data_IF_360998334918
#
_entry.id   IF_360998334918
#
_cell.length_a   1.000
_cell.length_b   1.000
_cell.length_c   1.000
_cell.angle_alpha   90.00
_cell.angle_beta   90.00
_cell.angle_gamma   90.00
#
_symmetry.space_group_name_H-M   'P 1'
#
loop_
_entity.id
_entity.type
_entity.pdbx_description
1 polymer ?
#
# COMPACT_ATOMS: atom_id res chain seq x y z
N UNK A 1 -3.90 -5.27 -51.14
CA UNK A 1 -3.08 -6.09 -50.42
C UNK A 1 -1.74 -5.51 -49.42
N UNK A 2 -2.82 -5.00 -48.12
CA UNK A 2 -2.46 -4.91 -46.95
C UNK A 2 -1.54 -5.99 -45.95
N UNK A 3 -0.20 -5.89 -46.12
CA UNK A 3 0.39 -7.36 -45.28
C UNK A 3 -0.08 -6.81 -43.87
N UNK A 4 -0.71 -7.29 -42.60
CA UNK A 4 -0.52 -6.76 -41.65
C UNK A 4 0.02 -8.15 -41.17
N UNK A 5 1.18 -7.21 -40.39
CA UNK A 5 2.85 -7.96 -39.89
C UNK A 5 1.85 -8.67 -38.52
N UNK A 6 1.77 -9.98 -38.99
CA UNK A 6 1.60 -10.83 -37.28
C UNK A 6 3.10 -10.49 -36.50
N UNK A 7 2.71 -9.86 -35.66
CA UNK A 7 3.82 -9.60 -34.55
C UNK A 7 3.82 -11.18 -33.50
N UNK A 8 4.93 -11.76 -33.95
CA UNK A 8 4.72 -12.95 -33.15
C UNK A 8 5.73 -12.45 -31.70
N UNK A 9 5.01 -12.70 -31.05
CA UNK A 9 5.36 -12.29 -29.31
C UNK A 9 6.51 -13.80 -29.27
N UNK A 10 7.93 -13.20 -29.74
CA UNK A 10 8.90 -13.94 -29.51
C UNK A 10 9.82 -12.67 -28.63
N UNK A 11 10.47 -13.37 -27.28
CA UNK A 11 11.23 -12.36 -26.21
C UNK A 11 12.36 -12.31 -27.00
N UNK A 12 12.91 -11.33 -27.12
CA UNK A 12 14.27 -10.93 -27.79
C UNK A 12 15.30 -11.31 -26.59
N UNK A 13 16.43 -11.60 -26.91
CA UNK A 13 17.70 -11.73 -25.77
C UNK A 13 18.06 -10.52 -25.33
N UNK A 14 17.42 -9.62 -25.95
CA UNK A 14 17.83 -8.03 -25.47
C UNK A 14 16.11 -7.51 -24.83
N UNK A 15 15.68 -8.44 -24.57
CA UNK A 15 14.13 -8.03 -23.74
C UNK A 15 14.38 -8.80 -22.31
N UNK A 16 15.38 -9.64 -22.20
CA UNK A 16 15.53 -10.40 -20.81
C UNK A 16 15.92 -9.76 -19.89
N UNK A 17 17.36 -8.60 -19.65
CA UNK A 17 17.85 -7.55 -18.71
C UNK A 17 16.50 -6.87 -18.58
N UNK A 18 15.98 -5.89 -18.93
CA UNK A 18 14.97 -5.07 -18.45
C UNK A 18 13.35 -6.22 -18.01
N UNK A 19 13.23 -7.24 -18.57
CA UNK A 19 12.51 -8.27 -17.68
C UNK A 19 12.97 -8.48 -16.47
N UNK A 20 14.13 -8.65 -16.26
CA UNK A 20 14.75 -9.18 -15.10
C UNK A 20 15.19 -7.30 -14.27
N UNK A 21 15.46 -6.53 -14.71
CA UNK A 21 15.21 -5.33 -13.74
C UNK A 21 13.65 -4.97 -13.79
N UNK A 22 12.48 -5.37 -14.25
CA UNK A 22 11.22 -4.94 -13.29
C UNK A 22 10.67 -5.95 -12.23
N UNK A 23 11.69 -7.57 -12.57
CA UNK A 23 11.29 -8.35 -11.76
C UNK A 23 11.95 -8.03 -10.34
N UNK A 24 13.32 -7.81 -10.57
CA UNK A 24 14.04 -7.25 -9.20
C UNK A 24 13.00 -6.08 -8.47
N UNK A 25 12.67 -4.93 -9.24
CA UNK A 25 12.03 -3.59 -8.69
C UNK A 25 10.44 -4.42 -8.28
N UNK A 26 9.54 -5.24 -8.61
CA UNK A 26 8.45 -5.82 -8.10
C UNK A 26 8.21 -6.60 -6.77
N UNK A 27 9.49 -7.32 -6.67
CA UNK A 27 10.56 -8.08 -5.33
C UNK A 27 10.68 -6.95 -4.21
N UNK A 28 11.70 -6.00 -4.68
CA UNK A 28 11.96 -5.17 -3.45
C UNK A 28 11.26 -4.61 -3.11
N UNK A 29 10.16 -3.42 -4.58
CA UNK A 29 8.68 -2.49 -4.24
C UNK A 29 7.85 -3.85 -2.79
N UNK A 30 7.97 -4.68 -2.62
CA UNK A 30 6.94 -5.22 -1.72
C UNK A 30 7.83 -5.76 -0.77
N UNK A 31 8.86 -6.63 -0.68
CA UNK A 31 9.22 -7.21 0.06
C UNK A 31 9.68 -5.75 1.29
N UNK A 32 9.87 -4.65 0.68
CA UNK A 32 11.08 -3.46 1.59
C UNK A 32 9.34 -2.80 2.75
N UNK A 33 8.28 -3.58 2.46
CA UNK A 33 6.71 -2.94 3.20
C UNK A 33 6.20 -4.30 4.02
N UNK A 34 6.53 -5.41 3.75
CA UNK A 34 6.56 -6.70 4.33
C UNK A 34 6.54 -6.76 5.71
N UNK A 35 7.58 -6.52 6.16
CA UNK A 35 8.00 -6.24 7.48
C UNK A 35 7.19 -5.31 8.30
N UNK A 36 7.16 -4.23 7.86
CA UNK A 36 6.50 -3.20 8.85
C UNK A 36 4.72 -3.14 8.41
N UNK A 37 4.31 -3.61 7.79
CA UNK A 37 2.61 -4.10 7.36
C UNK A 37 1.90 -5.43 7.46
N UNK A 38 2.69 -6.34 6.88
CA UNK A 38 2.45 -7.71 6.67
C UNK A 38 2.02 -8.64 7.97
N UNK A 39 3.58 -8.91 8.65
CA UNK A 39 3.31 -9.08 10.10
C UNK A 39 1.83 -8.43 10.85
N UNK A 40 1.60 -7.35 10.80
CA UNK A 40 0.97 -6.66 11.78
C UNK A 40 -0.59 -6.80 11.37
N UNK A 41 -0.59 -7.11 9.98
CA UNK A 41 -1.69 -6.94 9.25
C UNK A 41 -2.62 -8.42 8.85
N UNK A 42 -1.36 -9.57 8.57
CA UNK A 42 -2.58 -10.70 8.24
C UNK A 42 -2.17 -11.78 9.81
N UNK A 43 -1.05 -11.62 10.48
CA UNK A 43 -0.78 -12.48 12.14
C UNK A 43 -1.27 -10.99 12.86
N UNK A 44 -2.14 -10.38 12.98
CA UNK A 44 -2.97 -9.37 13.89
C UNK A 44 -3.43 -9.95 15.53
N UNK A 45 -4.34 -11.01 15.80
CA UNK A 45 -4.13 -11.89 17.09
C UNK A 45 -3.08 -12.17 17.52
N UNK A 46 -2.35 -12.71 16.84
CA UNK A 46 -1.04 -13.51 17.11
C UNK A 46 0.32 -12.41 17.57
N UNK A 47 -0.04 -11.67 17.01
CA UNK A 47 0.68 -10.44 17.00
C UNK A 47 0.70 -9.53 18.84
N UNK A 48 -0.88 -9.03 18.52
CA UNK A 48 -1.31 -8.73 20.05
C UNK A 48 -0.98 -9.29 20.96
N UNK A 49 -1.31 -10.62 21.07
CA UNK A 49 -1.01 -11.18 21.92
C UNK A 49 0.53 -12.10 22.73
N UNK A 50 1.23 -12.58 21.56
CA UNK A 50 2.64 -12.46 21.53
C UNK A 50 3.40 -11.21 22.07
N UNK A 51 2.92 -10.27 21.70
CA UNK A 51 3.35 -8.45 22.20
C UNK A 51 2.78 -8.01 23.58
N UNK A 52 1.63 -8.79 23.84
CA UNK A 52 0.83 -7.94 25.26
C UNK A 52 0.47 -6.64 24.83
N UNK A 53 -0.20 -6.63 24.01
CA UNK A 53 -0.49 -5.35 23.37
C UNK A 53 -1.64 -4.81 23.24
N UNK A 54 -2.64 -3.81 23.64
CA UNK A 54 -4.03 -2.94 23.29
C UNK A 54 -3.88 -2.78 21.79
N UNK A 55 -5.04 -2.74 20.93
CA UNK A 55 -5.42 -2.25 19.95
C UNK A 55 -4.33 -0.55 19.53
N UNK A 56 -4.45 -0.10 20.45
CA UNK A 56 -4.17 1.49 20.86
C UNK A 56 -2.37 1.20 21.14
N UNK A 57 -2.05 0.64 21.88
CA UNK A 57 -0.62 0.22 21.63
C UNK A 57 -0.33 -0.15 19.85
N UNK A 58 -0.28 -0.90 19.56
CA UNK A 58 -0.14 -0.86 18.50
C UNK A 58 -0.59 0.05 16.81
N UNK A 59 -1.39 0.49 17.41
CA UNK A 59 -1.73 1.69 16.62
C UNK A 59 -0.62 3.08 16.55
N UNK A 60 -0.25 3.43 18.21
CA UNK A 60 1.12 4.14 18.49
C UNK A 60 2.18 4.03 17.72
N UNK A 61 2.82 2.49 17.78
CA UNK A 61 3.82 2.17 17.55
C UNK A 61 4.09 2.21 15.66
N UNK A 62 2.24 2.09 14.90
CA UNK A 62 2.35 2.53 13.41
C UNK A 62 2.35 3.15 13.15
N UNK A 63 1.67 4.53 14.10
CA UNK A 63 1.75 5.96 13.54
C UNK A 63 3.83 6.51 14.01
N UNK A 64 4.45 5.86 14.78
CA UNK A 64 5.97 6.07 14.71
C UNK A 64 5.90 6.21 13.47
N UNK A 65 6.03 5.08 12.39
CA UNK A 65 6.31 4.59 10.95
C UNK A 65 5.89 6.33 9.76
N UNK A 66 4.08 6.30 10.07
CA UNK A 66 3.37 7.51 9.43
C UNK A 66 4.67 8.92 9.60
N UNK A 67 4.74 9.20 10.76
CA UNK A 67 5.33 10.17 11.35
C UNK A 67 7.08 10.42 10.64
N UNK A 68 7.19 9.52 10.69
CA UNK A 68 8.98 9.52 10.31
C UNK A 68 8.57 9.67 8.54
N UNK A 69 7.83 8.92 8.08
CA UNK A 69 7.59 8.49 6.48
C UNK A 69 6.93 9.67 5.79
N UNK A 70 6.21 10.69 6.81
CA UNK A 70 5.71 12.16 6.62
C UNK A 70 7.17 13.11 6.09
N UNK A 71 8.02 13.00 7.15
CA UNK A 71 8.95 13.63 7.35
C UNK A 71 10.16 13.55 6.28
N UNK A 72 10.35 12.17 6.13
CA UNK A 72 10.98 11.65 5.09
C UNK A 72 11.19 11.78 3.32
N UNK A 73 9.78 12.35 3.19
CA UNK A 73 9.13 12.27 1.38
C UNK A 73 9.41 13.08 0.91
N UNK A 74 9.97 14.35 1.81
CA UNK A 74 10.60 15.52 1.09
C UNK A 74 11.91 15.06 0.46
N UNK A 75 12.93 14.85 1.95
CA UNK A 75 13.78 15.20 1.57
C UNK A 75 14.72 13.51 0.42
N UNK A 76 13.90 12.72 0.80
CA UNK A 76 13.44 11.49 -0.38
C UNK A 76 13.23 11.87 -1.90
N UNK A 77 12.65 12.58 -2.07
CA UNK A 77 13.08 12.83 -3.77
C UNK A 77 13.83 13.04 -3.85
N UNK A 78 14.98 14.24 -2.78
CA UNK A 78 16.34 14.84 -3.31
C UNK A 78 17.62 13.88 -3.19
N UNK A 79 17.21 12.95 -2.20
CA UNK A 79 18.32 11.81 -2.51
C UNK A 79 18.34 11.02 -4.09
N UNK A 80 16.88 10.41 -4.43
CA UNK A 80 17.11 9.86 -5.29
C UNK A 80 17.47 10.53 -6.14
N UNK A 81 17.62 11.63 -6.41
CA UNK A 81 18.00 12.16 -7.47
C UNK A 81 19.56 12.90 -7.24
N UNK A 82 20.18 12.47 -6.20
CA UNK A 82 21.75 12.82 -6.06
C UNK A 82 22.71 11.21 -5.65
N UNK A 83 21.81 10.18 -5.65
CA UNK A 83 22.20 8.88 -5.94
C UNK A 83 22.05 7.68 -6.57
N UNK A 84 22.84 6.74 -6.80
CA UNK A 84 22.29 5.83 -7.97
C UNK A 84 21.29 4.83 -7.52
N UNK A 85 20.14 4.85 -8.24
CA UNK A 85 18.88 3.99 -7.37
C UNK A 85 18.99 2.23 -7.11
N UNK A 86 20.11 1.70 -7.66
CA UNK A 86 20.79 0.63 -7.10
C UNK A 86 20.90 0.75 -5.70
N UNK A 87 22.31 1.43 -5.49
CA UNK A 87 22.57 1.79 -4.26
C UNK A 87 21.46 2.28 -3.34
N UNK A 88 20.68 2.76 -3.43
CA UNK A 88 19.60 3.74 -2.53
C UNK A 88 19.01 2.15 -1.72
N UNK A 89 18.31 1.21 -2.90
CA UNK A 89 17.28 0.37 -3.30
C UNK A 89 17.97 -1.02 -2.31
N UNK A 90 19.21 -1.01 -2.75
CA UNK A 90 20.27 -2.07 -1.59
C UNK A 90 20.46 -2.46 0.04
N UNK A 91 20.50 -0.77 0.23
CA UNK A 91 20.84 0.01 1.34
C UNK A 91 19.57 -0.10 2.12
N UNK A 92 18.72 0.50 1.52
CA UNK A 92 17.65 0.57 2.07
C UNK A 92 16.83 -1.30 2.35
N UNK A 93 17.26 -2.06 1.94
CA UNK A 93 16.78 -3.38 1.85
C UNK A 93 17.19 -3.84 3.00
N UNK A 94 19.07 -3.83 2.70
CA UNK A 94 19.71 -4.69 4.17
C UNK A 94 19.37 -3.55 5.19
N UNK A 95 18.91 -2.01 5.24
CA UNK A 95 18.91 -1.56 6.21
C UNK A 95 17.79 -1.52 7.41
N UNK A 96 16.37 -2.26 6.55
CA UNK A 96 14.88 -2.66 6.43
C UNK A 96 14.90 -4.10 7.21
N UNK A 97 15.97 -5.01 6.90
CA UNK A 97 16.18 -6.50 6.78
C UNK A 97 17.10 -6.60 8.23
N UNK A 98 17.28 -5.73 8.61
CA UNK A 98 18.25 -5.77 9.76
C UNK A 98 17.70 -5.46 11.06
N UNK A 99 16.30 -4.41 10.65
CA UNK A 99 15.30 -3.96 11.39
C UNK A 99 14.50 -5.04 11.88
N UNK A 100 14.62 -6.27 10.78
CA UNK A 100 13.92 -7.74 10.51
C UNK A 100 14.16 -8.41 11.66
N UNK A 101 15.93 -8.55 11.33
CA UNK A 101 16.53 -9.72 12.54
C UNK A 101 15.79 -9.21 14.00
N UNK A 102 15.94 -7.87 14.30
CA UNK A 102 15.94 -7.10 15.84
C UNK A 102 14.07 -7.52 15.86
N UNK A 103 13.35 -7.22 15.26
CA UNK A 103 11.93 -7.76 15.05
C UNK A 103 11.65 -8.79 15.75
N UNK A 104 12.49 -9.44 15.28
CA UNK A 104 12.13 -11.56 15.63
C UNK A 104 12.86 -11.21 17.29
N UNK A 105 13.83 -10.27 17.77
CA UNK A 105 14.05 -10.61 19.03
C UNK A 105 12.74 -10.72 20.26
N UNK A 106 11.87 -10.36 19.31
CA UNK A 106 10.38 -9.70 20.07
C UNK A 106 10.60 -8.08 21.19
N UNK A 107 10.79 -7.34 20.64
CA UNK A 107 11.51 -6.09 21.32
C UNK A 107 10.68 -5.29 22.02
N UNK A 108 10.81 -4.54 23.14
CA UNK A 108 9.80 -3.91 23.77
C UNK A 108 8.88 -3.02 23.43
N UNK A 109 7.78 -2.12 24.00
CA UNK A 109 6.97 -1.17 23.31
C UNK A 109 7.82 -0.26 22.46
N UNK A 110 9.04 0.22 23.45
CA UNK A 110 9.99 1.60 23.70
C UNK A 110 10.52 1.03 21.55
N UNK A 111 11.25 -0.36 21.97
CA UNK A 111 11.49 -0.73 20.88
C UNK A 111 11.23 -1.17 19.80
N UNK A 112 9.46 -1.49 19.82
CA UNK A 112 8.84 -1.39 18.33
C UNK A 112 8.57 0.41 18.18
N UNK A 113 8.25 1.24 18.74
CA UNK A 113 8.20 2.66 18.38
C UNK A 113 9.48 2.92 17.46
N UNK A 114 10.69 3.02 18.13
CA UNK A 114 12.26 3.06 17.38
C UNK A 114 12.00 2.57 16.12
N UNK A 115 11.77 1.02 15.80
CA UNK A 115 12.18 0.31 15.27
C UNK A 115 10.81 0.82 13.88
N UNK A 116 10.00 1.24 14.06
CA UNK A 116 8.93 1.57 13.22
C UNK A 116 9.13 2.87 12.42
N UNK A 117 9.95 3.72 13.63
CA UNK A 117 10.27 4.99 12.66
C UNK A 117 11.54 4.74 12.58
N UNK A 118 12.17 4.10 12.78
CA UNK A 118 13.42 3.08 11.54
C UNK A 118 12.80 3.34 10.38
N UNK A 119 12.27 2.31 10.25
CA UNK A 119 11.39 1.83 9.08
C UNK A 119 10.49 2.53 8.22
N UNK A 120 10.32 3.90 8.54
CA UNK A 120 9.51 4.63 8.08
C UNK A 120 10.67 6.14 7.30
N UNK A 121 12.01 5.86 7.99
CA UNK A 121 13.18 6.40 7.34
C UNK A 121 13.48 5.93 6.39
N UNK A 122 13.55 4.11 6.34
CA UNK A 122 14.78 3.58 5.69
C UNK A 122 13.57 3.34 4.33
N UNK A 123 12.31 3.05 3.95
CA UNK A 123 11.26 2.62 3.83
C UNK A 123 11.08 3.63 2.52
N UNK A 124 10.37 5.29 3.21
CA UNK A 124 10.72 6.26 2.62
C UNK A 124 11.79 7.05 2.14
N UNK A 125 12.58 7.20 2.88
CA UNK A 125 13.84 8.11 2.30
C UNK A 125 14.78 7.99 1.55
N UNK A 126 14.86 6.37 1.77
CA UNK A 126 15.94 5.81 0.83
C UNK A 126 15.47 4.81 -0.08
N UNK A 127 14.00 4.57 -0.19
CA UNK A 127 13.83 3.85 -0.87
C UNK A 127 12.81 4.12 -2.09
N UNK A 128 11.29 4.68 -1.76
CA UNK A 128 10.26 4.79 -2.34
C UNK A 128 10.56 5.78 -3.81
N UNK A 129 11.60 7.03 -3.55
CA UNK A 129 12.14 8.06 -4.47
C UNK A 129 13.06 7.24 -5.22
N UNK A 130 13.66 6.42 -5.53
CA UNK A 130 14.66 5.35 -5.76
C UNK A 130 14.03 4.35 -6.76
N UNK A 131 12.81 4.02 -5.96
CA UNK A 131 11.77 2.77 -6.92
C UNK A 131 11.08 3.69 -8.05
N UNK A 132 10.36 5.17 -7.76
CA UNK A 132 9.92 5.29 -8.52
C UNK A 132 10.71 5.67 -9.66
N UNK A 133 11.81 6.35 -9.72
CA UNK A 133 12.95 6.48 -10.45
C UNK A 133 13.87 5.24 -10.77
N UNK A 134 13.56 4.26 -10.59
CA UNK A 134 13.90 3.03 -11.52
C UNK A 134 12.95 2.55 -12.25
N UNK A 135 11.62 2.94 -11.72
CA UNK A 135 10.52 2.68 -12.88
C UNK A 135 10.27 3.26 -14.33
N UNK A 136 10.51 4.50 -14.11
CA UNK A 136 10.12 5.43 -14.74
C UNK A 136 11.47 5.31 -16.04
N UNK A 137 12.77 4.96 -15.36
CA UNK A 137 13.92 4.59 -16.10
C UNK A 137 13.55 3.74 -17.11
N UNK A 138 13.01 2.25 -16.46
CA UNK A 138 12.34 1.42 -16.72
C UNK A 138 11.34 1.56 -18.57
N UNK A 139 10.29 2.07 -18.47
CA UNK A 139 9.05 2.96 -18.80
C UNK A 139 9.26 3.38 -19.87
N UNK A 140 10.47 4.48 -20.11
CA UNK A 140 10.91 5.49 -21.00
C UNK A 140 9.67 6.41 -21.21
N UNK A 141 10.02 7.01 -21.85
CA UNK A 141 8.90 8.29 -21.60
C UNK A 141 7.38 8.19 -22.92
N UNK A 142 7.47 6.85 -23.26
CA UNK A 142 6.45 6.91 -24.13
C UNK A 142 5.44 5.18 -23.26
N UNK A 143 5.77 4.82 -22.00
CA UNK A 143 5.49 3.77 -21.65
C UNK A 143 5.10 3.58 -20.13
N UNK A 144 5.08 4.71 -19.60
CA UNK A 144 5.18 5.05 -18.24
C UNK A 144 4.12 4.29 -17.34
N UNK A 145 2.62 4.72 -17.67
CA UNK A 145 1.34 4.00 -17.38
C UNK A 145 1.63 2.10 -17.09
N UNK A 146 2.08 1.82 -18.26
CA UNK A 146 2.42 0.41 -18.21
C UNK A 146 3.63 0.03 -17.31
N UNK A 147 4.25 0.50 -17.07
CA UNK A 147 5.93 0.34 -16.39
C UNK A 147 4.82 0.43 -14.72
N UNK A 148 4.07 0.94 -14.47
CA UNK A 148 3.72 1.35 -13.08
C UNK A 148 2.67 0.44 -12.36
N UNK A 149 1.79 0.01 -13.95
CA UNK A 149 1.07 -0.54 -13.93
C UNK A 149 1.38 -2.02 -13.76
N UNK A 150 2.51 -2.79 -14.32
CA UNK A 150 3.12 -3.78 -13.98
C UNK A 150 3.83 -3.81 -12.94
N UNK A 151 4.39 -2.94 -12.14
CA UNK A 151 5.06 -2.43 -11.06
C UNK A 151 4.22 -3.01 -10.11
N UNK A 152 2.69 -2.08 -9.94
CA UNK A 152 2.20 -2.64 -8.55
C UNK A 152 0.97 -3.85 -8.64
N UNK A 153 0.75 -4.22 -10.05
CA UNK A 153 0.32 -5.55 -10.26
C UNK A 153 1.08 -7.11 -9.55
N UNK A 154 2.33 -6.77 -10.07
CA UNK A 154 3.49 -7.69 -9.59
C UNK A 154 3.58 -7.55 -8.38
N UNK A 155 3.81 -6.06 -7.53
CA UNK A 155 3.70 -5.68 -6.58
C UNK A 155 2.76 -7.07 -5.56
N UNK A 156 1.19 -6.74 -5.62
CA UNK A 156 0.46 -7.20 -5.78
C UNK A 156 0.20 -9.43 -5.58
N UNK A 157 0.88 -9.19 -6.77
CA UNK A 157 0.86 -10.96 -6.49
C UNK A 157 1.73 -11.32 -5.58
N UNK A 158 3.02 -10.27 -5.70
CA UNK A 158 3.90 -10.75 -4.86
C UNK A 158 3.74 -10.95 -3.54
N UNK A 159 2.93 -9.67 -3.07
CA UNK A 159 2.50 -10.10 -1.47
C UNK A 159 1.64 -11.10 -1.20
N UNK A 160 0.84 -11.53 -2.23
CA UNK A 160 -0.13 -12.75 -1.82
C UNK A 160 0.56 -13.76 -1.95
N UNK A 161 1.72 -14.04 -3.09
CA UNK A 161 2.36 -15.36 -2.59
C UNK A 161 3.07 -15.62 -1.10
N UNK A 162 3.82 -14.42 -1.24
CA UNK A 162 4.76 -14.44 0.44
C UNK A 162 3.95 -14.62 1.52
N UNK A 163 2.55 -13.91 1.72
CA UNK A 163 1.65 -14.06 2.31
C UNK A 163 0.99 -15.37 3.03
N UNK A 164 0.87 -16.18 1.79
CA UNK A 164 0.68 -17.63 1.33
C UNK A 164 1.58 -18.30 2.67
N UNK A 165 2.70 -18.50 1.94
CA UNK A 165 4.19 -18.28 2.44
C UNK A 165 4.40 -18.47 3.77
N UNK A 166 3.95 -17.20 4.17
CA UNK A 166 3.98 -16.93 5.60
C UNK A 166 3.09 -17.36 6.67
N UNK A 167 1.75 -17.36 6.38
CA UNK A 167 0.37 -18.68 6.99
C UNK A 167 0.96 -19.77 6.85
N UNK A 168 1.67 -20.52 6.37
CA UNK A 168 1.87 -21.53 6.30
C UNK A 168 3.31 -21.48 7.24
N UNK A 169 3.81 -20.91 7.38
CA UNK A 169 5.14 -20.43 8.33
C UNK A 169 4.08 -21.14 9.58
N UNK A 170 3.59 -20.09 10.06
CA UNK A 170 2.81 -19.49 10.71
C UNK A 170 2.47 -21.13 11.46
N UNK A 171 1.54 -21.68 10.74
CA UNK A 171 0.73 -22.83 10.72
C UNK A 171 1.45 -23.96 11.28
N UNK A 172 3.18 -23.72 10.84
CA UNK A 172 3.98 -25.07 10.97
C UNK A 172 4.21 -25.60 12.96
N UNK A 173 4.25 -24.15 13.32
CA UNK A 173 4.45 -23.99 14.92
C UNK A 173 3.45 -24.03 15.40
N UNK A 174 1.99 -23.98 14.96
CA UNK A 174 0.66 -24.03 16.00
C UNK A 174 0.46 -25.67 16.21
N UNK A 175 -0.07 -26.19 17.06
CA UNK A 175 -0.48 -27.91 17.27
C UNK A 175 -2.35 -27.80 16.34
N UNK A 176 -2.45 -28.96 15.83
CA UNK A 176 -3.69 -29.34 15.00
C UNK A 176 -4.64 -28.69 15.77
N UNK A 177 -4.71 -28.68 17.37
CA UNK A 177 -5.85 -27.81 17.58
C UNK A 177 -5.07 -26.45 17.84
N UNK A 178 -5.51 -25.38 17.11
CA UNK A 178 -4.64 -23.81 17.37
C UNK A 178 -5.05 -23.32 18.35
N UNK A 179 -6.60 -23.99 19.40
CA UNK A 179 -6.66 -23.13 20.44
C UNK A 179 -6.02 -23.67 21.86
N UNK A 180 -5.29 -24.90 21.42
CA UNK A 180 -4.30 -25.45 22.24
C UNK A 180 -2.86 -24.74 22.34
N UNK A 181 -2.70 -23.89 21.65
CA UNK A 181 -1.60 -23.60 21.67
C UNK A 181 -0.54 -22.84 22.54
N UNK A 182 0.47 -22.79 23.00
CA UNK A 182 1.25 -22.25 24.66
C UNK A 182 1.56 -21.07 24.09
N UNK A 183 1.91 -20.46 24.72
CA UNK A 183 2.78 -18.67 24.84
C UNK A 183 4.47 -19.19 23.50
N UNK A 184 5.07 -19.86 24.29
CA UNK A 184 6.11 -20.42 23.71
C UNK A 184 5.64 -20.88 22.22
N UNK A 185 4.92 -21.71 21.49
CA UNK A 185 4.37 -21.74 20.51
C UNK A 185 4.19 -20.71 19.17
N UNK A 186 3.76 -19.62 20.28
CA UNK A 186 2.56 -18.17 19.24
C UNK A 186 3.91 -17.67 19.08
N UNK A 187 4.61 -17.09 20.30
CA UNK A 187 6.14 -16.54 20.37
C UNK A 187 6.71 -17.42 18.80
N UNK A 188 7.48 -18.68 18.95
CA UNK A 188 7.88 -19.31 17.95
C UNK A 188 7.43 -18.92 16.23
N UNK A 189 6.01 -19.09 16.46
CA UNK A 189 5.77 -18.82 14.95
C UNK A 189 5.88 -17.78 14.27
N UNK A 190 5.54 -16.54 15.34
CA UNK A 190 5.34 -15.24 14.99
C UNK A 190 7.08 -15.17 14.68
N UNK A 191 8.17 -15.55 15.21
CA UNK A 191 9.51 -15.45 15.20
C UNK A 191 9.03 -15.67 13.61
N UNK A 192 8.99 -17.00 13.47
CA UNK A 192 9.10 -17.86 12.34
C UNK A 192 8.96 -16.96 11.27
N UNK A 193 7.93 -16.31 11.26
CA UNK A 193 7.24 -15.47 10.47
C UNK A 193 7.99 -14.42 10.14
N UNK A 194 8.56 -13.36 11.07
CA UNK A 194 9.11 -11.96 10.96
C UNK A 194 10.94 -12.88 10.24
N UNK A 195 10.91 -13.61 10.35
CA UNK A 195 12.44 -14.47 9.98
C UNK A 195 11.85 -15.04 8.50
N UNK A 196 10.49 -15.31 7.86
CA UNK A 196 10.51 -15.39 6.38
C UNK A 196 10.12 -14.45 5.91
N UNK A 197 9.78 -13.40 6.32
CA UNK A 197 9.57 -11.96 5.65
C UNK A 197 10.91 -11.16 5.74
N UNK A 198 11.71 -11.39 7.00
CA UNK A 198 13.12 -10.94 6.98
C UNK A 198 14.33 -11.24 4.99
N UNK A 199 13.66 -12.69 5.32
CA UNK A 199 14.36 -13.67 4.57
C UNK A 199 14.29 -12.88 2.65
N UNK A 200 13.09 -12.64 2.60
CA UNK A 200 12.41 -12.24 1.76
C UNK A 200 13.09 -10.38 0.77
N UNK A 201 13.31 -10.63 2.49
CA UNK A 201 13.54 -8.66 1.96
C UNK A 201 15.47 -8.74 1.57
N UNK A 202 16.00 -9.45 2.13
CA UNK A 202 17.53 -9.82 2.25
C UNK A 202 17.64 -10.72 0.85
N UNK A 203 16.81 -11.36 0.68
CA UNK A 203 16.73 -12.29 -1.03
C UNK A 203 16.76 -11.04 -2.24
N UNK A 204 16.03 -9.63 -1.73
CA UNK A 204 15.58 -8.87 -2.35
C UNK A 204 17.14 -7.64 -3.13
N UNK A 205 17.99 -7.81 -2.10
CA UNK A 205 19.44 -7.36 -2.25
C UNK A 205 20.54 -7.46 -3.47
N UNK A 206 20.36 -8.96 -3.62
CA UNK A 206 21.18 -9.39 -4.80
C UNK A 206 20.70 -8.90 -5.81
N UNK A 207 19.34 -9.06 -5.96
CA UNK A 207 18.20 -9.39 -7.31
C UNK A 207 18.54 -8.11 -7.74
N UNK A 208 18.12 -6.80 -7.04
CA UNK A 208 18.63 -5.34 -7.21
C UNK A 208 19.42 -5.11 -7.67
N UNK A 209 20.81 -5.72 -6.81
CA UNK A 209 22.22 -5.12 -7.37
C UNK A 209 22.77 -6.06 -8.34
N UNK A 210 22.09 -6.94 -8.85
CA UNK A 210 22.64 -7.17 -9.65
C UNK A 210 21.50 -6.80 -10.99
N UNK A 211 20.61 -6.69 -11.09
CA UNK A 211 19.18 -6.65 -12.16
C UNK A 211 19.28 -5.11 -12.28
N UNK A 212 19.31 -4.16 -11.27
CA UNK A 212 19.24 -2.50 -11.81
C UNK A 212 19.74 -2.31 -12.26
N UNK A 213 19.86 -1.57 -13.22
CA UNK A 213 21.07 -0.98 -14.06
C UNK A 213 21.56 0.60 -13.27
N UNK A 214 23.01 0.76 -12.82
CA UNK A 214 23.77 1.63 -12.28
C UNK A 214 23.59 3.32 -13.67
N UNK A 215 22.57 3.88 -13.30
CA UNK A 215 22.28 4.99 -14.05
C UNK A 215 23.18 5.79 -13.52
N UNK A 216 23.61 6.53 -14.67
CA UNK A 216 24.89 7.49 -14.23
C UNK A 216 24.08 8.82 -13.67
N UNK A 217 24.16 9.44 -12.37
CA UNK A 217 24.03 10.62 -11.30
C UNK A 217 24.25 12.01 -11.93
N UNK A 218 22.91 12.59 -12.87
CA UNK A 218 22.81 14.08 -13.04
C UNK A 218 22.74 14.49 -14.45
N UNK A 219 22.26 13.07 -14.90
CA UNK A 219 21.44 14.06 -16.17
C UNK A 219 19.91 14.46 -16.33
N UNK A 220 19.44 14.68 -15.36
CA UNK A 220 18.51 15.61 -15.30
C UNK A 220 18.53 16.64 -16.58
N UNK A 221 18.22 16.86 -17.81
CA UNK A 221 18.38 18.05 -18.38
C UNK A 221 18.37 19.21 -17.63
N UNK A 222 19.28 19.83 -17.27
CA UNK A 222 19.52 21.23 -16.22
C UNK A 222 18.75 22.15 -17.56
N UNK A 223 18.61 22.05 -18.84
CA UNK A 223 18.30 22.93 -19.89
C UNK A 223 17.04 22.81 -19.71
N UNK A 224 15.94 22.10 -19.67
CA UNK A 224 14.37 21.52 -19.26
C UNK A 224 14.19 22.24 -17.83
N UNK A 225 14.73 22.79 -17.08
CA UNK A 225 14.36 23.93 -15.87
C UNK A 225 14.94 25.13 -15.86
N UNK A 226 15.85 25.40 -16.68
CA UNK A 226 16.07 26.85 -17.35
C UNK A 226 14.80 28.16 -16.98
N UNK A 227 14.03 27.74 -17.47
CA UNK A 227 12.60 28.84 -18.17
C UNK A 227 11.79 28.35 -17.14
N UNK A 228 11.60 27.43 -16.24
CA UNK A 228 10.57 27.34 -15.40
C UNK A 228 10.61 27.96 -14.05
N UNK A 229 9.70 28.70 -13.48
CA UNK A 229 8.91 29.27 -12.24
C UNK A 229 9.94 28.31 -11.44
N UNK A 230 10.33 28.90 -10.27
CA UNK A 230 10.78 28.36 -8.75
C UNK A 230 9.76 27.43 -8.36
N UNK A 231 10.63 26.80 -7.67
CA UNK A 231 9.91 25.58 -7.26
C UNK A 231 8.74 25.72 -6.47
N UNK A 232 8.47 27.08 -5.59
CA UNK A 232 7.70 27.67 -4.61
C UNK A 232 6.24 27.91 -5.65
N UNK A 233 6.88 28.74 -6.30
CA UNK A 233 5.49 29.71 -7.27
C UNK A 233 4.94 28.00 -8.03
N UNK A 234 5.36 27.21 -8.32
CA UNK A 234 4.89 26.06 -8.54
C UNK A 234 4.11 25.13 -8.03
N UNK A 235 4.64 25.15 -6.61
CA UNK A 235 3.88 24.39 -5.45
C UNK A 235 2.49 25.42 -5.28
N UNK A 236 2.19 26.98 -5.35
CA UNK A 236 1.11 27.94 -4.69
C UNK A 236 0.42 27.70 -6.06
N UNK A 237 0.68 27.40 -7.31
CA UNK A 237 -0.15 27.43 -8.50
C UNK A 237 -0.74 25.83 -9.01
N UNK A 238 -0.15 24.91 -7.81
CA UNK A 238 -0.82 23.93 -7.99
C UNK A 238 -2.23 24.22 -6.70
N UNK A 239 -1.41 24.51 -5.86
CA UNK A 239 -2.10 24.68 -4.58
C UNK A 239 -3.69 25.46 -4.55
N UNK A 240 -3.45 26.62 -5.91
CA UNK A 240 -5.08 27.01 -6.27
C UNK A 240 -5.67 25.99 -6.79
N UNK A 241 -5.60 25.16 -7.65
CA UNK A 241 -6.66 24.03 -7.97
C UNK A 241 -7.74 23.36 -7.18
N UNK A 242 -8.73 23.91 -7.14
CA UNK A 242 -10.12 22.75 -5.92
C UNK A 242 -9.65 21.27 -6.25
N UNK A 243 -9.30 21.01 -7.80
CA UNK A 243 -9.86 19.94 -7.89
C UNK A 243 -8.16 19.18 -7.54
N UNK A 244 -7.04 19.64 -6.99
CA UNK A 244 -5.85 19.15 -6.39
C UNK A 244 -6.30 19.09 -4.80
N UNK A 245 -7.22 19.63 -4.27
CA UNK A 245 -7.96 19.48 -2.54
C UNK A 245 -8.92 18.42 -3.15
N UNK A 246 -10.03 18.52 -3.74
CA UNK A 246 -10.60 17.15 -3.70
C UNK A 246 -9.74 16.17 -3.89
N UNK A 247 -8.93 15.88 -4.77
CA UNK A 247 -7.97 14.58 -5.30
C UNK A 247 -7.32 14.40 -3.53
N UNK A 248 -6.46 15.06 -3.27
CA UNK A 248 -6.16 14.92 -1.72
C UNK A 248 -7.11 14.04 -0.67
N UNK A 249 -8.38 14.79 -1.05
CA UNK A 249 -9.58 14.33 0.18
C UNK A 249 -9.82 12.96 -0.40
N UNK A 250 -9.98 12.41 -1.27
CA UNK A 250 -9.89 11.27 -2.63
C UNK A 250 -8.99 10.45 -2.32
N UNK A 251 -7.84 10.94 -1.43
CA UNK A 251 -6.86 9.93 -1.74
C UNK A 251 -6.75 9.27 -0.23
N UNK A 252 -6.75 10.44 1.14
CA UNK A 252 -7.13 10.01 2.31
C UNK A 252 -8.21 9.40 2.14
N UNK A 253 -9.27 9.37 1.67
CA UNK A 253 -10.51 8.21 2.07
C UNK A 253 -10.12 7.00 1.80
N UNK A 254 -9.96 6.92 0.49
CA UNK A 254 -9.12 5.90 -0.13
C UNK A 254 -8.11 5.37 0.68
N UNK A 255 -7.05 5.74 0.95
CA UNK A 255 -6.00 5.24 2.01
C UNK A 255 -6.66 4.77 3.22
N UNK A 256 -7.75 5.67 3.92
CA UNK A 256 -8.18 5.18 4.84
C UNK A 256 -9.30 4.02 5.00
N UNK A 257 -9.94 3.46 3.65
CA UNK A 257 -10.31 2.45 3.50
C UNK A 257 -8.93 1.05 3.32
N UNK A 258 -7.69 1.35 2.56
CA UNK A 258 -7.14 0.82 2.82
C UNK A 258 -6.12 -0.04 4.05
N UNK A 259 -6.22 0.96 5.02
CA UNK A 259 -5.87 1.28 6.57
C UNK A 259 -6.79 0.30 6.58
N UNK A 260 -8.21 0.19 6.49
CA UNK A 260 -9.08 -1.12 7.18
C UNK A 260 -8.68 -2.75 6.99
N UNK A 261 -8.65 -2.96 6.17
CA UNK A 261 -7.55 -3.88 5.45
C UNK A 261 -7.13 -4.75 6.60
N UNK A 262 -6.45 -3.58 6.95
CA UNK A 262 -5.55 -3.97 8.57
C UNK A 262 -6.30 -4.71 9.97
N UNK A 263 -7.29 -4.92 9.58
CA UNK A 263 -8.33 -5.13 11.09
C UNK A 263 -8.82 -6.20 10.60
N UNK A 264 -9.14 -6.69 9.46
CA UNK A 264 -9.78 -8.11 9.03
C UNK A 264 -9.50 -9.41 9.92
N UNK A 265 -7.71 -9.66 10.01
CA UNK A 265 -7.97 -10.64 10.75
C UNK A 265 -8.24 -10.63 11.87
N UNK A 266 -8.64 -9.20 12.89
CA UNK A 266 -8.80 -9.57 14.20
C UNK A 266 -9.82 -9.30 13.94
N UNK A 267 -10.54 -8.74 13.00
CA UNK A 267 -12.41 -9.37 13.27
C UNK A 267 -12.97 -10.62 12.81
N UNK A 268 -12.43 -11.27 12.29
CA UNK A 268 -12.38 -12.63 12.08
C UNK A 268 -12.30 -13.39 12.81
N UNK A 269 -10.83 -13.16 13.95
CA UNK A 269 -10.68 -14.04 14.83
C UNK A 269 -11.75 -13.40 16.17
N UNK A 270 -12.16 -12.34 16.29
CA UNK A 270 -12.88 -11.68 17.55
C UNK A 270 -14.30 -12.39 17.33
N UNK A 271 -14.97 -11.49 15.99
CA UNK A 271 -16.64 -12.11 15.63
C UNK A 271 -16.90 -12.92 15.16
N UNK A 272 -16.03 -14.17 14.30
CA UNK A 272 -16.31 -15.05 13.83
C UNK A 272 -15.71 -16.75 14.44
N UNK A 273 -14.81 -16.17 15.51
CA UNK A 273 -14.19 -17.38 16.52
C UNK A 273 -13.59 -18.11 15.55
N UNK A 274 -12.96 -17.68 14.30
CA UNK A 274 -11.85 -18.29 13.65
C UNK A 274 -10.64 -18.03 14.46
N UNK A 275 -9.73 -19.46 14.33
CA UNK A 275 -8.50 -19.15 14.95
C UNK A 275 -7.78 -18.49 14.35
N UNK A 276 -5.97 -18.06 15.24
CA UNK A 276 -4.92 -17.32 14.39
C UNK A 276 -4.93 -17.66 13.08
N UNK A 277 -4.62 -18.97 12.52
CA UNK A 277 -4.41 -19.37 11.35
C UNK A 277 -5.38 -19.09 9.88
N UNK A 278 -6.86 -19.15 10.57
CA UNK A 278 -8.15 -18.84 9.69
C UNK A 278 -8.27 -17.57 9.32
N UNK A 279 -7.84 -16.78 10.68
CA UNK A 279 -7.88 -14.90 10.67
C UNK A 279 -6.60 -15.14 9.50
N UNK A 280 -5.59 -15.37 9.50
CA UNK A 280 -4.58 -14.57 8.91
C UNK A 280 -4.92 -15.32 7.30
N UNK A 281 -5.54 -16.36 7.15
CA UNK A 281 -5.38 -17.27 5.81
C UNK A 281 -6.56 -16.16 4.79
N UNK A 282 -7.67 -15.45 6.15
CA UNK A 282 -8.84 -14.41 5.58
C UNK A 282 -8.12 -13.61 4.60
N UNK A 283 -6.91 -13.09 5.56
CA UNK A 283 -6.38 -11.85 5.34
C UNK A 283 -5.72 -11.69 4.04
N UNK A 284 -4.81 -12.89 4.33
CA UNK A 284 -3.92 -13.37 2.88
C UNK A 284 -4.31 -13.28 1.42
N UNK A 285 -5.56 -14.69 1.83
CA UNK A 285 -6.51 -14.33 0.83
C UNK A 285 -6.93 -13.35 -0.32
N UNK A 286 -7.33 -12.50 0.46
CA UNK A 286 -7.84 -11.37 0.00
C UNK A 286 -7.25 -10.59 -0.95
N UNK A 287 -5.55 -10.46 -0.72
CA UNK A 287 -4.46 -9.75 -1.42
C UNK A 287 -4.39 -10.40 -2.85
N UNK A 288 -4.98 -11.33 -3.14
CA UNK A 288 -4.81 -12.28 -4.99
C UNK A 288 -5.96 -11.13 -5.49
N UNK A 289 -6.84 -10.29 -5.17
CA UNK A 289 -7.81 -9.60 -6.00
C UNK A 289 -7.07 -8.17 -6.10
N UNK A 290 -6.08 -8.06 -5.59
CA UNK A 290 -5.28 -6.76 -5.79
C UNK A 290 -5.03 -6.22 -7.71
N UNK A 291 -4.01 -7.63 -8.23
CA UNK A 291 -3.54 -7.38 -9.50
C UNK A 291 -4.89 -6.84 -10.37
N UNK A 292 -5.94 -8.23 -10.24
CA UNK A 292 -7.20 -7.75 -11.02
C UNK A 292 -8.05 -6.78 -10.43
N UNK A 293 -7.92 -6.26 -9.81
CA UNK A 293 -8.83 -4.90 -8.82
C UNK A 293 -8.07 -4.15 -9.61
N UNK A 294 -7.09 -3.72 -9.55
CA UNK A 294 -6.17 -2.37 -10.34
C UNK A 294 -6.60 -2.43 -11.71
N UNK A 295 -6.18 -3.33 -12.36
CA UNK A 295 -6.73 -3.78 -14.08
C UNK A 295 -7.90 -3.12 -14.17
N UNK A 296 -8.90 -3.98 -13.67
CA UNK A 296 -10.23 -3.82 -13.75
C UNK A 296 -10.55 -2.39 -13.51
N UNK A 297 -10.12 -1.54 -12.26
CA UNK A 297 -10.56 -0.57 -12.42
C UNK A 297 -10.00 0.56 -13.32
N UNK A 298 -8.95 0.43 -13.50
CA UNK A 298 -8.09 1.31 -15.14
C UNK A 298 -8.97 0.85 -15.58
N UNK A 299 -9.58 0.01 -16.27
CA UNK A 299 -10.18 -0.18 -17.93
C UNK A 299 -11.42 0.47 -17.76
N UNK A 300 -12.33 0.36 -16.32
CA UNK A 300 -13.20 1.16 -16.08
C UNK A 300 -12.81 2.37 -16.24
N UNK A 301 -11.86 2.75 -15.60
CA UNK A 301 -12.03 4.75 -15.56
C UNK A 301 -11.61 5.17 -16.59
N UNK A 302 -10.91 4.71 -17.78
CA UNK A 302 -10.85 4.45 -19.73
C UNK A 302 -12.58 4.30 -19.86
N UNK A 303 -13.38 4.05 -19.62
CA UNK A 303 -14.24 4.20 -20.25
C UNK A 303 -15.59 5.01 -19.86
N UNK A 304 -15.61 5.55 -18.35
CA UNK A 304 -16.26 6.42 -17.82
C UNK A 304 -16.13 7.17 -17.30
N UNK A 305 -14.44 7.79 -17.12
CA UNK A 305 -13.74 8.65 -16.62
C UNK A 305 -13.66 8.27 -14.89
N UNK A 306 -12.23 8.42 -14.92
CA UNK A 306 -11.52 8.19 -13.41
C UNK A 306 -12.59 8.95 -12.20
N UNK A 307 -12.97 9.94 -12.00
CA UNK A 307 -13.82 10.39 -11.02
C UNK A 307 -14.75 9.57 -11.14
N UNK A 308 -15.70 9.35 -11.96
CA UNK A 308 -16.82 8.05 -11.54
C UNK A 308 -16.18 6.46 -11.43
N UNK A 309 -15.46 5.81 -12.02
CA UNK A 309 -15.01 4.40 -11.40
C UNK A 309 -14.46 5.08 -9.80
N UNK A 310 -13.98 6.16 -9.32
CA UNK A 310 -13.63 6.41 -7.75
C UNK A 310 -14.57 6.75 -6.71
N UNK A 311 -15.96 6.92 -7.61
CA UNK A 311 -17.47 7.18 -7.25
C UNK A 311 -17.52 5.95 -6.84
N UNK A 312 -17.95 5.27 -7.85
CA UNK A 312 -18.58 3.19 -8.11
C UNK A 312 -17.18 2.70 -6.91
N UNK A 313 -15.91 2.96 -6.68
CA UNK A 313 -15.44 1.92 -5.98
C UNK A 313 -16.27 2.61 -4.22
N UNK A 314 -16.01 3.84 -3.74
CA UNK A 314 -16.34 4.21 -2.70
C UNK A 314 -18.28 3.72 -2.31
N UNK A 315 -18.74 4.16 -3.56
CA UNK A 315 -20.24 3.63 -2.99
C UNK A 315 -20.15 2.09 -2.70
N UNK A 316 -19.58 1.12 -3.44
CA UNK A 316 -18.81 -0.06 -3.25
C UNK A 316 -18.91 0.15 -1.50
N UNK A 317 -17.41 0.86 -1.56
CA UNK A 317 -16.80 0.52 0.18
C UNK A 317 -17.96 0.76 1.21
N UNK A 318 -18.65 1.51 1.09
CA UNK A 318 -19.67 2.45 1.70
C UNK A 318 -20.93 1.20 2.03
N UNK A 319 -21.28 0.17 1.09
CA UNK A 319 -21.85 -0.55 1.36
C UNK A 319 -21.67 -1.93 2.03
N UNK A 320 -20.32 -2.48 1.35
CA UNK A 320 -19.75 -3.41 2.31
C UNK A 320 -19.01 -2.94 4.04
N UNK A 321 -18.44 -1.86 3.94
CA UNK A 321 -18.50 -1.20 5.14
C UNK A 321 -19.76 -1.22 5.92
N UNK A 322 -20.36 -0.27 5.44
CA UNK A 322 -21.88 -0.49 6.18
C UNK A 322 -22.41 -1.97 6.28
N UNK A 323 -22.23 -2.66 5.68
CA UNK A 323 -22.77 -4.33 5.89
C UNK A 323 -22.01 -4.86 7.59
N UNK A 324 -20.84 -4.62 6.92
CA UNK A 324 -19.90 -5.00 8.48
C UNK A 324 -20.34 -4.14 9.88
N UNK A 325 -20.88 -3.09 9.40
CA UNK A 325 -20.64 -1.94 11.20
C UNK A 325 -22.48 -2.36 11.54
N UNK A 326 -23.63 -3.31 10.43
CA UNK A 326 -24.27 -3.89 10.74
C UNK A 326 -24.40 -5.58 11.15
N UNK A 327 -23.49 -6.25 10.99
CA UNK A 327 -22.99 -7.59 10.66
C UNK A 327 -23.40 -7.93 12.62
N UNK A 328 -24.22 -9.06 11.86
CA UNK A 328 -24.69 -9.52 13.28
C UNK A 328 -23.79 -11.18 13.08
N UNK A 329 -22.22 -11.67 13.47
CA UNK A 329 -22.03 -13.01 12.89
C UNK A 329 -22.23 -14.31 13.05
N UNK A 330 -22.39 -14.94 11.94
CA UNK A 330 -22.92 -16.36 12.09
C UNK A 330 -21.93 -17.19 11.35
N UNK A 331 -21.26 -17.90 12.32
CA UNK A 331 -20.46 -19.40 11.53
C UNK A 331 -20.98 -20.23 10.34
N UNK A 332 -22.67 -20.24 10.25
CA UNK A 332 -22.36 -20.76 9.26
C UNK A 332 -22.55 -19.84 7.85
N UNK A 333 -22.77 -18.41 8.15
CA UNK A 333 -22.62 -17.47 6.82
C UNK A 333 -21.32 -17.10 6.82
N UNK A 334 -20.24 -17.93 7.24
CA UNK A 334 -18.72 -17.27 6.69
C UNK A 334 -18.26 -16.78 5.46
N UNK A 335 -18.85 -17.69 4.50
CA UNK A 335 -18.96 -17.23 3.11
C UNK A 335 -19.41 -15.95 3.04
N UNK A 336 -20.23 -15.14 3.82
CA UNK A 336 -20.68 -13.69 3.54
C UNK A 336 -19.35 -12.91 4.13
N UNK A 337 -18.83 -13.18 5.15
CA UNK A 337 -17.79 -12.89 5.47
C UNK A 337 -16.10 -12.80 4.50
N UNK A 338 -16.44 -13.82 4.00
CA UNK A 338 -15.49 -13.91 3.28
C UNK A 338 -15.72 -13.24 1.76
N UNK A 339 -16.67 -13.11 0.96
CA UNK A 339 -17.36 -12.32 -0.28
C UNK A 339 -17.47 -10.59 0.18
N UNK A 340 -17.65 -10.47 1.27
CA UNK A 340 -17.32 -8.62 1.51
C UNK A 340 -16.30 -8.35 1.64
N UNK A 341 -14.90 -9.04 2.51
CA UNK A 341 -13.77 -8.85 2.25
C UNK A 341 -12.78 -8.68 1.37
N UNK A 342 -13.23 -9.78 -0.10
CA UNK A 342 -12.74 -10.12 -1.24
C UNK A 342 -13.59 -8.73 -1.81
N UNK A 343 -14.77 -7.93 -2.12
CA UNK A 343 -15.43 -7.10 -2.89
C UNK A 343 -14.80 -5.83 -1.98
N UNK A 344 -14.89 -5.45 -0.80
CA UNK A 344 -14.18 -4.54 0.09
C UNK A 344 -12.68 -4.42 -0.94
N UNK A 345 -11.87 -5.11 -0.84
CA UNK A 345 -10.53 -5.14 -0.97
C UNK A 345 -10.52 -4.95 -2.68
N UNK A 346 -11.67 -5.39 -3.33
CA UNK A 346 -11.44 -5.06 -4.89
C UNK A 346 -11.46 -3.29 -5.11
N UNK A 347 -12.89 -3.39 -4.25
CA UNK A 347 -12.80 -1.74 -4.30
C UNK A 347 -11.68 -0.82 -4.22
N UNK A 348 -10.81 -1.32 -2.80
CA UNK A 348 -9.77 -0.16 -2.25
C UNK A 348 -8.60 -0.76 -2.96
N UNK A 349 -7.92 -1.88 -3.77
CA UNK A 349 -6.96 -1.41 -4.29
C UNK A 349 -7.51 -1.05 -6.20
N UNK A 350 -8.73 -1.42 -6.50
CA UNK A 350 -9.01 -0.44 -7.14
C UNK A 350 -9.07 1.04 -7.73
N UNK A 351 -9.51 1.81 -6.23
CA UNK A 351 -9.58 3.29 -6.31
C UNK A 351 -7.72 2.95 -6.10
N UNK A 352 -6.50 2.26 -5.80
CA UNK A 352 -5.55 2.90 -5.48
C UNK A 352 -4.92 2.91 -6.96
N UNK A 353 -5.22 2.11 -7.98
CA UNK A 353 -4.74 1.82 -9.19
C UNK A 353 -5.61 2.87 -9.93
N UNK A 354 -6.16 4.04 -9.60
CA UNK A 354 -6.60 4.83 -10.57
C UNK A 354 -7.01 6.16 -9.95
N UNK A 355 -6.56 6.55 -8.53
CA UNK A 355 -6.68 7.99 -7.81
C UNK A 355 -5.41 8.89 -8.85
N UNK A 356 -4.34 8.64 -9.13
CA UNK A 356 -3.68 9.49 -9.41
C UNK A 356 -4.10 9.60 -11.26
N UNK A 357 -5.02 8.67 -12.07
CA UNK A 357 -5.38 9.16 -12.98
C UNK A 357 -6.31 10.44 -13.34
N UNK A 358 -6.82 10.73 -12.30
CA UNK A 358 -7.68 12.23 -11.98
C UNK A 358 -6.85 13.29 -12.38
N UNK A 359 -5.49 13.29 -11.96
CA UNK A 359 -5.21 14.33 -12.82
C UNK A 359 -4.66 15.16 -13.90
N UNK A 360 -5.49 14.04 -15.08
CA UNK A 360 -5.55 14.77 -16.16
C UNK A 360 -6.95 15.15 -16.82
N UNK A 361 -8.29 14.67 -15.98
CA UNK A 361 -9.65 14.90 -15.58
C UNK A 361 -9.73 16.08 -15.00
N UNK A 362 -8.62 16.40 -13.88
CA UNK A 362 -8.63 17.71 -12.94
C UNK A 362 -8.09 18.81 -13.59
N UNK A 363 -7.43 18.63 -14.96
CA UNK A 363 -6.70 19.65 -16.28
C UNK A 363 -5.80 20.00 -14.86
N UNK A 364 -4.85 19.29 -14.06
CA UNK A 364 -3.69 19.40 -14.02
C UNK A 364 -2.27 19.64 -15.03
N UNK A 365 -1.82 20.79 -14.99
CA UNK A 365 -0.72 20.44 -16.48
C UNK A 365 0.28 19.77 -16.29
N UNK A 366 0.06 18.89 -17.41
CA UNK A 366 1.62 17.68 -17.20
C UNK A 366 2.79 17.78 -16.84
N UNK A 367 3.19 19.54 -16.98
CA UNK A 367 4.47 20.14 -16.25
C UNK A 367 4.27 19.96 -14.90
N UNK A 368 3.58 19.89 -14.17
CA UNK A 368 3.26 20.29 -12.70
C UNK A 368 2.86 18.96 -12.31
N UNK A 369 2.80 17.92 -12.90
CA UNK A 369 1.96 16.38 -12.50
C UNK A 369 2.88 15.78 -11.50
N UNK A 370 4.24 16.33 -10.86
CA UNK A 370 5.03 15.84 -10.07
C UNK A 370 4.85 16.53 -8.82
N UNK A 371 4.37 17.95 -9.17
CA UNK A 371 4.60 18.81 -7.88
C UNK A 371 3.25 18.70 -7.73
N UNK A 372 2.06 18.07 -8.41
CA UNK A 372 0.79 17.74 -7.60
C UNK A 372 0.81 16.98 -7.15
N UNK A 373 1.46 15.59 -7.52
CA UNK A 373 1.60 14.24 -6.91
C UNK A 373 2.52 14.31 -5.68
N UNK A 374 3.27 14.93 -5.50
CA UNK A 374 4.12 14.88 -4.05
C UNK A 374 3.13 16.08 -3.16
N UNK A 375 2.23 16.78 -3.65
CA UNK A 375 1.17 17.47 -2.69
C UNK A 375 0.09 16.69 -1.99
N UNK A 376 -0.41 16.25 -3.23
CA UNK A 376 -1.72 15.04 -2.74
C UNK A 376 -0.93 13.67 -1.92
N UNK A 377 0.19 13.18 -2.26
CA UNK A 377 0.78 12.06 -1.71
C UNK A 377 0.70 12.29 -0.50
N UNK A 378 1.80 13.95 0.40
CA UNK A 378 1.97 14.33 1.57
C UNK A 378 0.54 14.38 2.33
N UNK A 379 -0.49 14.99 1.53
CA UNK A 379 -1.87 14.99 2.02
C UNK A 379 -2.77 13.46 2.55
N UNK A 380 -2.47 12.35 1.40
CA UNK A 380 -3.02 11.36 1.30
C UNK A 380 -3.12 10.47 2.06
N UNK A 381 -1.49 10.43 2.42
CA UNK A 381 -0.90 9.17 3.20
C UNK A 381 -0.62 9.53 4.46
N UNK A 382 -1.56 10.90 5.09
CA UNK A 382 -1.48 11.34 6.31
C UNK A 382 -2.45 10.21 7.57
N UNK A 383 -3.18 9.21 7.09
CA UNK A 383 -3.73 8.21 7.65
C UNK A 383 -2.91 7.10 8.46
N UNK A 384 -1.37 6.61 7.54
CA UNK A 384 -0.27 6.16 8.68
C UNK A 384 -0.56 6.86 9.41
N UNK A 385 -0.49 8.24 10.15
CA UNK A 385 -0.11 8.77 11.29
C UNK A 385 -1.27 8.67 12.52
N UNK A 386 -2.84 8.53 11.62
CA UNK A 386 -3.82 8.76 12.62
C UNK A 386 -4.42 7.46 12.90
N UNK A 387 -4.81 6.77 11.74
CA UNK A 387 -5.24 5.52 11.20
C UNK A 387 -5.35 4.39 12.72
N UNK A 388 -4.54 4.19 12.99
CA UNK A 388 -3.35 3.03 13.75
C UNK A 388 -4.03 3.54 15.00
N UNK A 389 -3.76 5.02 15.39
CA UNK A 389 -4.23 5.63 17.22
C UNK A 389 -5.68 5.49 16.78
N UNK A 390 -6.71 6.08 16.06
CA UNK A 390 -8.02 5.45 16.12
C UNK A 390 -9.03 4.46 16.14
N UNK A 391 -7.92 3.79 15.24
CA UNK A 391 -9.32 2.31 15.15
C UNK A 391 -8.57 1.34 16.41
N UNK A 392 -7.37 1.94 17.38
CA UNK A 392 -6.59 0.94 17.95
C UNK A 392 -7.64 1.77 19.38
N UNK A 393 -8.33 2.61 19.36
CA UNK A 393 -8.72 3.91 20.43
C UNK A 393 -10.35 2.77 20.08
N UNK A 394 -11.10 2.96 19.18
CA UNK A 394 -12.32 2.31 18.70
C UNK A 394 -12.53 1.06 19.12
N UNK A 395 -11.44 0.14 18.81
CA UNK A 395 -11.59 -1.66 19.25
C UNK A 395 -11.29 -1.17 21.03
N UNK A 396 -10.62 -0.65 21.56
CA UNK A 396 -10.22 -0.70 22.76
C UNK A 396 -11.49 -0.39 23.49
N UNK A 397 -12.16 0.67 23.59
CA UNK A 397 -13.02 1.50 24.25
C UNK A 397 -14.47 0.52 24.34
N UNK A 398 -14.46 -0.20 22.97
CA UNK A 398 -16.02 -1.30 22.96
C UNK A 398 -15.25 -2.50 22.65
N UNK A 399 -14.74 -3.61 23.54
CA UNK A 399 -13.88 -4.69 22.85
C UNK A 399 -15.39 -5.87 22.61
N UNK A 400 -14.71 -6.43 21.76
CA UNK A 400 -15.30 -7.60 21.12
C UNK A 400 -16.26 -6.91 19.97
N UNK A 401 -17.27 -7.39 19.78
CA UNK A 401 -18.06 -7.26 18.21
C UNK A 401 -18.86 -5.76 17.81
N UNK A 402 -18.95 -5.06 19.32
CA UNK A 402 -19.62 -3.25 19.01
C UNK A 402 -18.23 -2.65 18.34
N UNK A 403 -16.83 -3.13 19.10
CA UNK A 403 -15.71 -2.29 18.25
C UNK A 403 -15.73 -2.38 17.22
N UNK A 404 -15.64 -3.46 16.63
CA UNK A 404 -15.98 -3.79 15.19
C UNK A 404 -17.13 -3.15 14.49
N UNK A 405 -17.71 -2.85 14.57
CA UNK A 405 -19.09 -2.21 14.16
C UNK A 405 -18.85 -0.50 13.81
N UNK A 406 -18.53 -0.21 15.14
CA UNK A 406 -18.10 0.92 15.33
C UNK A 406 -16.89 1.19 14.40
N UNK A 407 -15.94 0.68 14.48
CA UNK A 407 -15.04 0.55 13.48
C UNK A 407 -15.53 0.66 11.96
N UNK A 408 -16.17 -0.25 11.33
CA UNK A 408 -16.51 -0.81 10.15
C UNK A 408 -17.75 1.00 9.48
N UNK A 409 -18.17 1.44 10.73
CA UNK A 409 -19.25 2.38 10.40
C UNK A 409 -18.37 3.51 10.18
N UNK A 410 -16.98 3.95 11.06
CA UNK A 410 -15.87 4.96 10.77
C UNK A 410 -15.54 4.86 9.54
N UNK A 411 -15.30 3.68 8.79
CA UNK A 411 -14.46 3.44 7.43
C UNK A 411 -15.73 3.46 6.27
N UNK A 412 -16.88 3.54 6.64
CA UNK A 412 -18.38 3.73 5.68
C UNK A 412 -18.14 5.54 5.94
N UNK A 413 -18.03 6.00 6.57
CA UNK A 413 -18.21 7.81 7.05
C UNK A 413 -16.96 7.94 6.07
N UNK A 414 -16.16 7.32 6.42
CA UNK A 414 -14.44 8.08 5.54
C UNK A 414 -14.79 7.70 3.94
N UNK A 415 -15.21 6.67 3.30
CA UNK A 415 -16.17 6.11 2.00
C UNK A 415 -17.18 7.51 1.92
N UNK A 416 -17.90 7.68 2.18
CA UNK A 416 -18.93 8.56 2.47
C UNK A 416 -18.39 9.74 2.14
N UNK A 417 -17.38 10.42 3.06
CA UNK A 417 -16.56 11.41 2.00
C UNK A 417 -15.91 11.20 0.64
N UNK A 418 -15.07 10.33 0.50
CA UNK A 418 -14.77 9.86 -0.53
C UNK A 418 -15.56 9.91 -1.55
N UNK A 419 -17.00 9.40 -2.21
CA UNK A 419 -17.39 9.72 -2.84
C UNK A 419 -18.16 11.24 -2.90
N UNK A 420 -18.48 11.46 -1.68
CA UNK A 420 -18.78 13.38 -1.99
C UNK A 420 -17.67 13.66 -2.88
N UNK A 421 -16.39 13.85 -2.44
CA UNK A 421 -15.27 14.34 -2.64
C UNK A 421 -15.07 13.86 -4.47
N UNK A 422 -15.42 12.44 -4.75
CA UNK A 422 -15.39 12.24 -5.99
C UNK A 422 -16.77 13.03 -6.98
N UNK A 423 -17.66 12.75 -6.66
CA UNK A 423 -18.75 13.50 -7.12
C UNK A 423 -18.71 15.18 -7.57
N UNK A 424 -17.78 15.76 -6.17
CA UNK A 424 -17.61 16.80 -6.47
C UNK A 424 -16.80 17.45 -7.15
N UNK A 425 -15.39 16.72 -7.32
CA UNK A 425 -14.29 16.65 -8.52
C UNK A 425 -14.80 16.72 -9.48
N UNK A 426 -15.76 15.58 -10.15
CA UNK A 426 -16.30 15.20 -11.62
C UNK A 426 -17.29 16.38 -11.74
N UNK A 427 -17.91 17.19 -11.18
CA UNK A 427 -18.63 18.42 -11.02
C UNK A 427 -17.96 19.49 -11.48
N UNK A 428 -16.65 19.96 -10.81
CA UNK A 428 -15.50 20.86 -11.10
C UNK A 428 -15.00 20.82 -12.37
N UNK A 429 -14.46 19.74 -12.12
CA UNK A 429 -13.59 19.21 -13.68
C UNK A 429 -14.22 19.65 -14.94
N UNK A 430 -15.54 19.15 -14.87
CA UNK A 430 -16.04 19.29 -16.26
C UNK A 430 -16.85 20.54 -16.66
N UNK A 431 -16.23 21.98 -15.74
CA UNK A 431 -16.61 23.13 -16.24
C UNK A 431 -15.60 23.44 -16.84
N UNK A 432 -15.71 24.20 -17.93
CA UNK A 432 -14.88 25.02 -18.79
C UNK A 432 -14.04 26.15 -17.85
N UNK A 433 -12.61 26.00 -18.28
CA UNK A 433 -12.01 26.54 -17.45
C UNK A 433 -12.56 28.17 -17.94
N UNK A 434 -12.93 29.15 -16.53
CA UNK A 434 -13.30 30.55 -17.19
C UNK A 434 -12.20 31.07 -17.55
N UNK A 435 -12.02 31.63 -19.02
CA UNK A 435 -11.17 32.48 -19.45
C UNK A 435 -10.83 33.56 -19.06
#
# INVERSE_FOLDING_TARGET
>A
MSQSEKQTFGFSHADLPRLMTMIALIIAGEAIFSLPFHVTRFFRPTFLEVFEFSNMQLGLVQASYGVIAMLAYFPGGQLADMFSARKLLAASLIATGLGGLYFAQIPTYQGLHLLFGFWGFTTILLFWGALIRATREWGAESAQGRAFGILDGGRGLFAALIGVIAVFVLRSFFPDDVAMATDVERILALQYVIYCYTFFTFLAVPLVWLCVPETAVGRVNANLFANRPGPLRRTIDVMRLPTVWLQSLIIVAAYVGYKGIDNYSLFAYTAYALNEVEAAELTAYSVWIRPLAAVGAGLLADRILPSRATALCFALMIFCFGFLSLDTPNVSLIWILFANVIVTSAAVFGLRGIYFAMFEEGHVPALETGTATGLVSLIGFTPDIFMGPMSGWILDRSPGLQGHQDFYLLMACFAFLGLLASVLFGRIARKPARS
#
